data_IF_370340349036
#
_entry.id   IF_370340349036
#
_cell.length_a   1.000
_cell.length_b   1.000
_cell.length_c   1.000
_cell.angle_alpha   90.00
_cell.angle_beta   90.00
_cell.angle_gamma   90.00
#
_symmetry.space_group_name_H-M   'P 1'
#
loop_
_entity.id
_entity.type
_entity.pdbx_description
1 polymer ?
#
# COMPACT_ATOMS: atom_id res chain seq x y z
N UNK A 1 6.56 81.00 -50.94
CA UNK A 1 5.82 80.52 -49.85
C UNK A 1 5.21 79.40 -50.87
N UNK A 2 5.90 78.21 -50.28
CA UNK A 2 5.37 77.44 -49.33
C UNK A 2 3.62 76.93 -49.22
N UNK A 3 3.42 75.94 -49.47
CA UNK A 3 3.19 74.83 -48.85
C UNK A 3 2.93 73.42 -49.88
N UNK A 4 3.62 72.10 -49.63
CA UNK A 4 3.79 71.22 -50.18
C UNK A 4 2.60 70.39 -49.43
N UNK A 5 1.34 69.84 -50.56
CA UNK A 5 0.79 68.76 -50.01
C UNK A 5 1.09 67.42 -49.72
N UNK A 6 1.74 67.46 -48.73
CA UNK A 6 2.46 65.88 -47.77
C UNK A 6 1.25 65.07 -48.16
N UNK A 7 1.05 64.45 -49.05
CA UNK A 7 0.23 62.91 -49.51
C UNK A 7 0.89 61.97 -47.96
N UNK A 8 0.56 61.97 -46.96
CA UNK A 8 0.83 61.25 -45.56
C UNK A 8 0.43 59.53 -46.02
N UNK A 9 0.13 58.92 -46.99
CA UNK A 9 -0.60 57.70 -47.60
C UNK A 9 1.30 56.58 -47.54
N UNK A 10 2.17 57.04 -47.09
CA UNK A 10 3.18 56.20 -47.46
C UNK A 10 3.79 55.58 -46.36
N UNK A 11 3.49 55.77 -45.01
CA UNK A 11 4.03 55.45 -43.83
C UNK A 11 4.10 54.04 -43.06
N UNK A 12 2.98 53.25 -43.76
CA UNK A 12 2.89 52.20 -43.69
C UNK A 12 3.05 50.79 -44.06
N UNK A 13 4.22 50.62 -45.22
CA UNK A 13 4.37 49.74 -46.20
C UNK A 13 5.59 48.97 -45.92
N UNK A 14 6.16 49.22 -44.46
CA UNK A 14 7.41 49.14 -44.08
C UNK A 14 7.20 48.30 -43.54
N UNK A 15 7.94 46.93 -43.57
CA UNK A 15 8.27 45.64 -43.01
C UNK A 15 6.97 44.62 -42.24
N UNK A 16 6.68 44.29 -43.05
CA UNK A 16 5.78 42.69 -42.76
C UNK A 16 7.54 41.79 -42.41
N UNK A 17 7.76 41.34 -41.28
CA UNK A 17 8.81 40.78 -41.03
C UNK A 17 8.64 39.56 -41.94
N UNK A 18 9.59 38.92 -42.61
CA UNK A 18 9.39 37.74 -43.46
C UNK A 18 8.59 36.64 -42.52
N UNK A 19 7.49 36.12 -42.89
CA UNK A 19 6.27 35.33 -42.30
C UNK A 19 7.05 34.18 -41.99
N UNK A 20 8.00 33.54 -42.71
CA UNK A 20 8.26 32.43 -42.83
C UNK A 20 9.24 31.68 -41.58
N UNK A 21 9.67 32.43 -40.80
CA UNK A 21 9.98 32.71 -39.19
C UNK A 21 9.34 32.07 -38.67
N UNK A 22 8.80 32.71 -38.00
CA UNK A 22 7.02 32.12 -37.72
C UNK A 22 6.20 30.90 -38.08
N UNK A 23 6.43 30.47 -39.04
CA UNK A 23 5.80 29.24 -39.63
C UNK A 23 6.68 28.40 -39.22
N UNK A 24 8.11 28.43 -39.66
CA UNK A 24 9.15 27.69 -39.15
C UNK A 24 9.19 27.01 -37.67
N UNK A 25 8.76 27.86 -37.04
CA UNK A 25 8.85 28.01 -35.14
C UNK A 25 7.56 27.04 -35.11
N UNK A 26 6.18 27.45 -35.77
CA UNK A 26 5.28 26.35 -34.95
C UNK A 26 4.98 25.09 -35.77
N UNK A 27 5.56 24.98 -36.39
CA UNK A 27 6.44 23.46 -36.78
C UNK A 27 6.98 22.87 -35.71
N UNK A 28 8.17 23.21 -35.70
CA UNK A 28 8.74 23.23 -34.63
C UNK A 28 8.41 22.75 -32.81
N UNK A 29 7.46 23.71 -32.69
CA UNK A 29 6.57 23.69 -31.66
C UNK A 29 5.01 22.35 -31.57
N UNK A 30 4.95 22.26 -32.47
CA UNK A 30 3.94 20.89 -33.07
C UNK A 30 4.81 19.85 -32.84
N UNK A 31 5.74 20.03 -33.40
CA UNK A 31 6.76 18.57 -33.19
C UNK A 31 7.03 18.19 -32.05
N UNK A 32 7.46 19.49 -30.90
CA UNK A 32 7.57 19.15 -29.76
C UNK A 32 6.45 18.44 -29.05
N UNK A 33 5.81 19.12 -29.13
CA UNK A 33 4.07 18.49 -28.45
C UNK A 33 3.59 17.21 -28.92
N UNK A 34 3.81 16.74 -30.17
CA UNK A 34 4.04 15.72 -30.60
C UNK A 34 4.61 14.45 -30.00
N UNK A 35 6.17 14.75 -29.80
CA UNK A 35 7.03 13.89 -29.37
C UNK A 35 6.74 13.85 -27.34
N UNK A 36 6.14 14.80 -26.85
CA UNK A 36 5.91 15.35 -25.44
C UNK A 36 4.62 14.21 -25.39
N UNK A 37 3.73 14.34 -26.21
CA UNK A 37 2.91 13.34 -26.26
C UNK A 37 3.00 12.09 -26.51
N UNK A 38 3.75 11.78 -27.10
CA UNK A 38 4.04 10.26 -27.32
C UNK A 38 5.14 9.36 -26.56
N UNK A 39 5.43 10.54 -25.28
CA UNK A 39 6.99 9.66 -24.44
C UNK A 39 5.82 9.63 -23.25
N UNK A 40 4.09 10.19 -23.22
CA UNK A 40 3.32 10.33 -21.97
C UNK A 40 2.40 9.12 -22.77
N UNK A 41 2.44 8.58 -24.08
CA UNK A 41 1.92 7.24 -23.79
C UNK A 41 2.44 6.33 -23.81
N UNK A 42 3.68 6.73 -23.97
CA UNK A 42 4.38 5.24 -23.97
C UNK A 42 4.46 4.90 -22.12
N UNK A 43 5.06 6.13 -21.84
CA UNK A 43 4.95 5.67 -20.41
C UNK A 43 3.68 5.32 -19.64
N UNK A 44 2.31 5.60 -20.00
CA UNK A 44 1.06 4.96 -19.46
C UNK A 44 0.70 3.98 -20.56
N UNK A 45 1.34 3.28 -21.04
CA UNK A 45 1.69 1.95 -22.21
C UNK A 45 1.79 0.68 -21.60
N UNK A 46 3.01 1.46 -20.63
CA UNK A 46 4.58 0.28 -19.59
C UNK A 46 4.10 0.53 -18.70
N UNK A 47 3.32 1.28 -18.34
CA UNK A 47 2.43 0.99 -16.19
C UNK A 47 1.50 0.18 -16.33
N UNK A 48 0.62 0.42 -17.62
CA UNK A 48 -0.60 0.11 -17.35
C UNK A 48 -0.25 -1.88 -17.31
N UNK A 49 1.08 -1.79 -18.69
CA UNK A 49 1.39 -3.48 -18.75
C UNK A 49 1.53 -4.03 -17.61
N UNK A 50 3.01 -3.59 -16.60
CA UNK A 50 3.27 -3.89 -15.72
C UNK A 50 2.29 -4.17 -13.92
N UNK A 51 1.71 -3.42 -13.88
CA UNK A 51 0.29 -3.65 -13.04
C UNK A 51 -0.65 -5.28 -13.36
N UNK A 52 -0.43 -5.59 -15.02
CA UNK A 52 -1.39 -7.02 -15.11
C UNK A 52 -0.49 -8.29 -15.13
N UNK A 53 0.89 -8.22 -14.64
CA UNK A 53 1.61 -8.90 -14.92
C UNK A 53 2.23 -9.37 -13.35
N UNK A 54 2.10 -8.29 -12.40
CA UNK A 54 2.56 -8.04 -10.90
C UNK A 54 1.46 -8.75 -10.46
N UNK A 55 -0.27 -8.18 -10.80
CA UNK A 55 -1.13 -8.95 -10.50
C UNK A 55 -1.44 -10.69 -10.65
N UNK A 56 -0.66 -10.88 -11.57
CA UNK A 56 -1.14 -12.14 -11.63
C UNK A 56 -0.02 -13.42 -10.36
N UNK A 57 1.05 -12.70 -10.48
CA UNK A 57 2.00 -13.33 -9.05
C UNK A 57 1.55 -13.21 -8.12
N UNK A 58 1.04 -11.87 -7.91
CA UNK A 58 0.34 -12.06 -6.25
C UNK A 58 -0.69 -13.11 -6.13
N UNK A 59 -1.71 -12.85 -7.11
CA UNK A 59 -3.19 -14.09 -7.09
C UNK A 59 -2.28 -15.67 -7.47
N UNK A 60 -0.93 -15.67 -7.84
CA UNK A 60 -0.51 -16.91 -7.56
C UNK A 60 0.04 -17.13 -6.20
N UNK A 61 0.89 -16.65 -5.89
CA UNK A 61 1.15 -16.60 -4.11
C UNK A 61 -0.01 -16.37 -3.31
N UNK A 62 -0.72 -15.71 -3.52
CA UNK A 62 -2.65 -15.76 -2.72
C UNK A 62 -2.62 -17.38 -2.88
N UNK A 63 -2.81 -17.78 -3.30
CA UNK A 63 -3.53 -19.05 -3.43
C UNK A 63 -2.96 -20.09 -2.98
N UNK A 64 -1.04 -19.78 -3.16
CA UNK A 64 -0.22 -20.96 -2.49
C UNK A 64 -0.68 -20.80 -1.18
N UNK A 65 -0.35 -19.52 -0.48
CA UNK A 65 -1.19 -19.46 0.67
C UNK A 65 -2.21 -19.89 1.52
N UNK A 66 -3.37 -19.85 0.64
CA UNK A 66 -4.75 -20.36 1.40
C UNK A 66 -4.29 -21.85 1.03
N UNK A 67 -3.52 -22.75 0.15
CA UNK A 67 -3.73 -23.76 0.27
C UNK A 67 -2.81 -24.19 1.27
N UNK A 68 -1.78 -23.61 1.65
CA UNK A 68 -1.04 -23.95 2.61
C UNK A 68 -1.63 -23.85 4.41
N UNK A 69 -2.59 -22.43 4.29
CA UNK A 69 -3.56 -22.37 5.38
C UNK A 69 -4.59 -23.65 5.45
N UNK A 70 -5.08 -23.75 4.33
CA UNK A 70 -6.14 -25.27 4.56
C UNK A 70 -5.65 -26.25 5.02
N UNK A 71 -4.41 -27.08 4.55
CA UNK A 71 -4.04 -27.81 4.40
C UNK A 71 -3.69 -28.10 6.41
N UNK A 72 -2.31 -26.83 7.07
CA UNK A 72 -2.41 -26.72 8.30
C UNK A 72 -3.76 -26.83 9.14
N UNK A 73 -4.93 -25.84 8.86
CA UNK A 73 -6.03 -26.17 9.31
C UNK A 73 -6.67 -27.52 9.31
N UNK A 74 -7.01 -28.72 8.19
CA UNK A 74 -7.06 -29.93 8.51
C UNK A 74 -6.13 -30.87 9.05
N UNK A 75 -5.04 -30.61 9.32
CA UNK A 75 -4.23 -31.21 10.27
C UNK A 75 -4.29 -30.89 11.38
N UNK A 76 -4.94 -29.45 11.92
CA UNK A 76 -5.11 -29.89 13.24
C UNK A 76 -6.36 -29.58 13.73
N UNK A 77 -7.42 -29.62 12.72
CA UNK A 77 -8.36 -31.06 13.00
C UNK A 77 -8.28 -32.01 13.21
N UNK A 78 -7.60 -33.06 12.40
CA UNK A 78 -6.76 -34.00 12.92
C UNK A 78 -6.46 -34.06 13.82
N UNK A 79 -5.26 -33.90 14.65
CA UNK A 79 -4.69 -33.51 15.84
C UNK A 79 -5.62 -33.58 16.88
N UNK A 80 -6.73 -32.60 16.84
CA UNK A 80 -7.75 -32.13 17.82
C UNK A 80 -8.64 -33.45 18.08
N UNK A 81 -9.00 -34.08 16.80
CA UNK A 81 -9.59 -35.13 17.24
C UNK A 81 -9.13 -36.27 17.79
N UNK A 82 -7.95 -36.82 17.45
CA UNK A 82 -7.12 -37.97 18.00
C UNK A 82 -6.81 -37.86 19.50
N UNK A 83 -6.42 -36.22 19.91
CA UNK A 83 -5.91 -35.83 20.80
C UNK A 83 -7.20 -35.92 22.00
N UNK A 84 -8.22 -35.39 21.20
CA UNK A 84 -9.30 -35.05 22.50
C UNK A 84 -9.84 -35.90 23.08
N UNK A 85 -10.55 -35.82 24.12
CA UNK A 85 -10.14 -36.60 25.82
C UNK A 85 -11.10 -37.65 25.69
N UNK A 86 -12.07 -37.62 24.79
CA UNK A 86 -12.91 -38.48 24.10
C UNK A 86 -12.11 -39.83 23.78
N UNK A 87 -11.67 -39.16 22.52
CA UNK A 87 -11.17 -40.77 21.83
C UNK A 87 -9.58 -41.09 22.55
N UNK A 88 -9.24 -40.32 23.78
CA UNK A 88 -8.02 -41.03 24.74
C UNK A 88 -8.83 -41.46 25.79
N UNK A 89 -9.89 -41.25 26.23
CA UNK A 89 -10.61 -42.16 27.20
C UNK A 89 -11.49 -43.37 26.56
N UNK A 90 -12.24 -43.37 25.44
CA UNK A 90 -12.48 -44.53 24.91
C UNK A 90 -10.76 -45.96 24.68
N UNK A 91 -9.53 -44.94 24.06
CA UNK A 91 -8.73 -45.92 23.85
C UNK A 91 -8.31 -46.48 25.22
N UNK A 92 -8.27 -45.68 26.54
CA UNK A 92 -8.08 -46.40 27.61
C UNK A 92 -9.08 -47.33 28.42
N UNK A 93 -9.90 -46.68 27.93
CA UNK A 93 -11.26 -48.23 28.01
C UNK A 93 -11.24 -49.49 27.08
N UNK A 94 -10.54 -49.55 26.03
CA UNK A 94 -10.05 -50.43 25.13
C UNK A 94 -8.74 -50.89 25.62
N UNK A 95 -8.01 -50.44 26.49
CA UNK A 95 -6.78 -51.67 27.02
C UNK A 95 -6.93 -51.38 28.55
N UNK A 96 -7.97 -51.24 28.70
CA UNK A 96 -8.38 -51.63 29.98
C UNK A 96 -8.52 -50.77 31.54
N UNK A 97 -8.27 -49.40 31.04
CA UNK A 97 -8.24 -48.65 32.43
C UNK A 97 -9.93 -48.53 32.72
N UNK A 98 -10.25 -48.07 33.60
CA UNK A 98 -11.65 -47.34 34.07
C UNK A 98 -11.00 -46.01 34.64
N UNK A 99 -12.20 -45.35 34.41
CA UNK A 99 -12.30 -43.59 34.92
C UNK A 99 -12.38 -44.32 36.83
N UNK A 100 -11.63 -43.15 37.38
CA UNK A 100 -11.00 -43.48 39.01
C UNK A 100 -11.90 -42.84 39.42
N UNK A 101 -12.62 -43.63 40.77
CA UNK A 101 -13.65 -42.81 41.78
C UNK A 101 -12.45 -41.95 42.28
N UNK A 102 -13.63 -41.34 43.28
CA UNK A 102 -12.85 -40.21 44.00
C UNK A 102 -12.13 -40.05 45.07
N UNK A 103 -12.86 -41.50 45.90
CA UNK A 103 -11.90 -42.30 47.11
C UNK A 103 -10.39 -42.37 46.55
N UNK A 104 -10.12 -43.21 45.44
CA UNK A 104 -8.93 -43.94 44.66
C UNK A 104 -7.69 -42.77 44.55
N UNK A 105 -7.91 -41.46 44.81
CA UNK A 105 -6.70 -40.89 44.43
C UNK A 105 -5.81 -40.26 45.64
N UNK A 106 -4.75 -40.67 45.51
CA UNK A 106 -3.35 -40.58 46.40
C UNK A 106 -2.95 -39.56 45.91
N UNK A 107 -2.62 -38.83 46.70
CA UNK A 107 -1.76 -37.16 46.21
C UNK A 107 -0.59 -37.18 46.82
N UNK A 108 0.61 -37.11 45.53
CA UNK A 108 1.58 -37.21 46.43
C UNK A 108 2.38 -35.77 46.42
N UNK A 109 2.94 -35.55 47.33
CA UNK A 109 3.80 -33.65 47.61
C UNK A 109 4.90 -33.95 46.51
N UNK A 110 4.92 -33.39 45.35
CA UNK A 110 6.42 -33.23 44.92
C UNK A 110 7.42 -32.25 45.28
N UNK A 111 8.66 -31.94 45.53
CA UNK A 111 9.17 -31.04 46.34
C UNK A 111 9.46 -30.12 45.03
N UNK A 112 9.29 -28.52 45.31
CA UNK A 112 9.44 -27.73 43.98
C UNK A 112 8.77 -27.72 43.19
N UNK A 113 7.22 -28.32 43.26
CA UNK A 113 6.50 -27.66 42.63
C UNK A 113 5.76 -26.59 42.94
N UNK A 114 6.15 -25.82 42.07
CA UNK A 114 5.26 -24.27 41.78
C UNK A 114 4.05 -24.55 40.93
N UNK A 115 2.98 -24.15 41.39
CA UNK A 115 1.33 -23.96 40.96
C UNK A 115 2.18 -23.16 39.52
N UNK A 116 2.02 -23.27 38.40
CA UNK A 116 2.21 -22.75 37.21
C UNK A 116 0.83 -21.36 37.39
N UNK A 117 0.93 -20.83 38.02
CA UNK A 117 -0.28 -19.99 38.12
C UNK A 117 -0.88 -19.62 36.42
N UNK A 118 -1.86 -19.77 36.17
CA UNK A 118 -2.05 -19.70 34.96
C UNK A 118 -1.58 -18.25 34.28
N UNK A 119 -0.69 -18.59 33.61
CA UNK A 119 -0.71 -16.95 32.38
C UNK A 119 -1.87 -16.53 31.98
N UNK A 120 -1.80 -15.61 33.35
CA UNK A 120 -3.07 -15.04 32.81
C UNK A 120 -2.70 -14.35 31.61
N UNK A 121 -3.23 -13.91 30.61
CA UNK A 121 -3.41 -13.50 28.88
C UNK A 121 -3.00 -11.98 29.84
N UNK A 122 -2.43 -11.34 30.82
CA UNK A 122 -2.20 -10.22 31.20
C UNK A 122 -0.64 -10.00 30.79
N UNK A 123 0.25 -10.66 30.21
CA UNK A 123 1.51 -10.86 29.51
C UNK A 123 1.37 -10.85 27.68
N UNK A 124 -0.26 -10.62 27.29
CA UNK A 124 -0.29 -9.93 26.25
C UNK A 124 0.29 -8.67 26.39
N UNK A 125 1.06 -8.19 25.73
CA UNK A 125 1.71 -6.74 25.78
C UNK A 125 0.33 -6.11 25.49
N UNK A 126 -0.51 -5.70 26.69
CA UNK A 126 -1.22 -4.32 26.43
C UNK A 126 -0.91 -3.84 25.00
N UNK A 127 -1.31 -3.26 23.84
CA UNK A 127 -0.47 -2.96 22.69
C UNK A 127 -0.13 -1.70 23.50
N UNK A 128 0.89 -0.89 23.75
CA UNK A 128 1.47 -0.48 23.72
C UNK A 128 1.39 0.96 22.14
N UNK A 129 0.00 1.25 22.39
CA UNK A 129 -0.59 2.36 21.62
C UNK A 129 0.33 3.16 22.24
N UNK A 130 1.82 2.79 21.96
CA UNK A 130 2.68 3.73 21.61
C UNK A 130 1.50 4.51 20.21
N UNK A 131 1.14 5.47 20.49
CA UNK A 131 0.40 6.74 20.24
C UNK A 131 1.50 6.41 18.62
N UNK A 132 0.95 5.86 17.40
CA UNK A 132 2.15 5.70 16.66
C UNK A 132 2.96 7.21 16.50
N UNK A 133 4.04 7.26 16.46
CA UNK A 133 4.43 8.04 16.73
C UNK A 133 4.73 8.83 15.65
N UNK A 134 3.46 9.11 15.00
CA UNK A 134 3.29 9.98 13.70
C UNK A 134 4.21 11.16 13.58
N UNK A 135 4.76 11.23 12.81
CA UNK A 135 5.76 12.19 12.21
C UNK A 135 5.07 13.35 12.27
N UNK A 136 5.06 14.59 12.93
CA UNK A 136 4.29 15.83 12.84
C UNK A 136 3.79 15.85 11.26
N UNK A 137 4.33 15.70 10.41
CA UNK A 137 3.97 16.21 9.26
C UNK A 137 2.56 14.67 8.66
N UNK A 138 2.81 13.89 9.42
CA UNK A 138 1.23 12.77 8.90
C UNK A 138 -0.18 13.18 9.58
N UNK A 139 -0.06 14.22 10.67
CA UNK A 139 -1.18 15.09 11.72
C UNK A 139 -1.43 16.22 10.51
N UNK A 140 -0.86 16.50 9.97
CA UNK A 140 -0.90 18.10 8.82
C UNK A 140 -2.63 17.49 8.40
N UNK A 141 -3.62 18.55 8.00
CA UNK A 141 -4.74 18.27 7.16
C UNK A 141 -4.08 18.67 5.84
N UNK A 142 -4.37 17.58 5.00
CA UNK A 142 -3.75 17.73 3.68
C UNK A 142 -4.52 19.25 3.13
N UNK A 143 -5.28 19.97 3.43
CA UNK A 143 -6.04 21.01 2.56
C UNK A 143 -4.84 22.04 3.18
N UNK A 144 -4.05 22.42 4.38
CA UNK A 144 -3.46 22.66 5.27
C UNK A 144 -1.84 22.58 4.62
N UNK A 145 -1.63 21.36 4.30
CA UNK A 145 -0.39 21.24 3.43
C UNK A 145 -0.64 21.99 1.99
N UNK A 146 -1.57 21.97 1.28
CA UNK A 146 -2.21 22.10 -0.03
C UNK A 146 -2.10 23.80 0.28
N UNK A 147 -2.13 24.48 0.78
CA UNK A 147 -2.30 25.57 1.39
C UNK A 147 -0.97 26.21 0.62
N UNK A 148 0.24 26.19 2.78
CA UNK A 148 1.32 26.13 2.43
C UNK A 148 2.42 26.18 1.64
N UNK A 149 1.81 24.84 0.45
CA UNK A 149 2.63 24.36 -0.58
C UNK A 149 2.38 25.54 -1.90
N UNK A 150 1.44 26.07 -1.99
CA UNK A 150 0.63 26.64 -3.10
C UNK A 150 1.47 28.00 -2.74
N UNK A 151 0.88 28.75 -1.22
CA UNK A 151 1.61 29.64 -0.83
C UNK A 151 3.01 30.03 -1.19
N UNK A 152 3.47 29.05 -0.60
CA UNK A 152 5.34 28.83 -0.97
C UNK A 152 5.39 28.61 -2.78
N UNK A 153 5.11 28.38 -3.10
CA UNK A 153 5.19 28.51 -4.81
C UNK A 153 5.25 30.15 -4.95
N UNK A 154 4.31 30.54 -4.68
CA UNK A 154 3.20 31.64 -5.53
C UNK A 154 5.27 32.97 -4.86
N UNK A 155 5.04 32.89 -3.29
CA UNK A 155 6.91 33.13 -2.70
C UNK A 155 7.84 33.29 -3.28
N UNK A 156 7.83 32.27 -3.95
CA UNK A 156 9.57 31.63 -4.53
C UNK A 156 9.70 31.87 -6.14
N UNK A 157 8.34 32.71 -6.75
CA UNK A 157 8.26 34.09 -8.24
C UNK A 157 8.50 35.37 -7.83
N UNK A 158 9.02 35.99 -6.61
CA UNK A 158 10.10 37.19 -6.78
C UNK A 158 10.93 36.78 -6.26
#
# INVERSE_FOLDING_TARGET
MNMQNVNVNHLVHAYKVAPWRIQRQWIGNVLLAVVALAMIATLYLDVTSQAAITGREIQNLTASISASQQVSADLQTQLASLTSARVMEQRALEIGFRPMEAGEAEYLVVPGYTVLEPDILSSAPVPQLSALTVPPEYNESLLDWADKKIMNSLRGAQ
#
